data_IF_505915026312
#
_entry.id   IF_505915026312
#
_cell.length_a   1.000
_cell.length_b   1.000
_cell.length_c   1.000
_cell.angle_alpha   90.00
_cell.angle_beta   90.00
_cell.angle_gamma   90.00
#
_symmetry.space_group_name_H-M   'P 1'
#
loop_
_entity.id
_entity.type
_entity.pdbx_description
1 polymer ?
#
# COMPACT_ATOMS: atom_id res chain seq x y z
N UNK A 1 1.56 6.72 -1.16
CA UNK A 1 2.36 7.08 -0.60
C UNK A 1 2.47 6.37 0.70
N UNK A 2 3.15 5.65 1.31
CA UNK A 2 2.87 4.79 2.83
C UNK A 2 4.33 5.34 3.38
N UNK A 3 3.93 5.71 4.43
CA UNK A 3 5.33 5.88 5.37
C UNK A 3 5.82 4.55 6.39
N UNK A 4 7.03 3.89 6.13
CA UNK A 4 7.97 2.62 6.84
C UNK A 4 9.06 3.58 7.33
N UNK A 5 9.55 2.17 8.23
CA UNK A 5 10.65 2.02 9.25
C UNK A 5 11.20 1.50 8.71
N UNK A 6 12.78 2.06 8.11
CA UNK A 6 13.67 1.02 8.09
C UNK A 6 14.24 0.44 9.58
N UNK A 7 15.25 -0.46 9.33
CA UNK A 7 15.41 -1.71 10.30
C UNK A 7 16.59 -0.17 11.43
N UNK A 8 17.29 0.62 10.89
CA UNK A 8 18.18 1.94 11.49
C UNK A 8 17.35 2.81 11.98
N UNK A 9 15.68 2.63 12.57
CA UNK A 9 14.73 3.74 12.89
C UNK A 9 14.68 4.99 11.98
N UNK A 10 15.71 5.19 10.57
CA UNK A 10 14.71 5.86 9.63
C UNK A 10 13.75 6.02 9.31
N UNK A 11 12.81 7.00 8.92
CA UNK A 11 11.81 6.86 8.17
C UNK A 11 11.43 7.07 6.36
N UNK A 12 10.95 6.17 5.50
CA UNK A 12 11.20 6.36 4.64
C UNK A 12 9.49 6.36 3.88
N UNK A 13 9.56 7.16 2.71
CA UNK A 13 7.86 7.54 2.79
C UNK A 13 7.62 6.44 0.81
N UNK A 14 7.26 5.23 0.48
CA UNK A 14 7.35 4.60 -0.06
C UNK A 14 6.38 4.64 -1.12
N UNK A 15 6.02 4.40 -2.40
CA UNK A 15 5.03 4.27 -3.36
C UNK A 15 4.29 2.98 -3.19
N UNK A 16 3.32 2.89 -2.58
CA UNK A 16 2.78 1.32 -2.47
C UNK A 16 2.44 0.93 -3.76
N UNK A 17 2.39 1.24 -5.40
CA UNK A 17 2.13 0.93 -6.23
C UNK A 17 3.61 -0.01 -7.04
N UNK A 18 5.10 0.32 -5.98
CA UNK A 18 5.82 -0.38 -6.30
C UNK A 18 6.10 -1.38 -5.74
N UNK A 19 5.40 -2.20 -4.43
CA UNK A 19 5.42 -3.42 -4.11
C UNK A 19 4.79 -3.96 -4.70
N UNK A 20 6.08 -5.46 -4.37
CA UNK A 20 5.88 -7.02 -5.80
C UNK A 20 5.01 -7.74 -4.97
N UNK A 21 6.13 -8.03 -3.35
CA UNK A 21 5.55 -8.72 -2.45
C UNK A 21 5.98 -8.38 -1.09
N UNK A 22 5.72 -8.91 0.07
CA UNK A 22 6.02 -8.91 1.15
C UNK A 22 6.25 -9.74 1.85
N UNK A 23 7.21 -10.09 2.47
CA UNK A 23 7.78 -11.53 3.54
C UNK A 23 7.41 -11.17 4.50
N UNK A 24 7.17 -12.17 5.67
CA UNK A 24 7.97 -11.40 7.11
C UNK A 24 8.30 -12.32 7.74
N UNK A 25 9.65 -11.46 8.64
CA UNK A 25 10.47 -12.48 9.33
C UNK A 25 10.04 -11.76 10.75
N UNK A 26 10.57 -12.95 11.63
CA UNK A 26 10.49 -12.64 13.18
C UNK A 26 10.37 -11.11 13.61
N UNK A 27 10.98 -10.34 13.02
CA UNK A 27 11.11 -9.05 13.78
C UNK A 27 11.42 -7.86 12.66
N UNK A 28 10.72 -8.35 11.31
CA UNK A 28 11.04 -7.52 9.90
C UNK A 28 9.93 -8.00 9.19
N UNK A 29 9.94 -7.26 8.30
CA UNK A 29 9.50 -7.73 7.11
C UNK A 29 10.18 -6.84 5.85
N UNK A 30 10.83 -8.26 4.96
CA UNK A 30 11.22 -7.46 3.41
C UNK A 30 10.14 -7.41 2.51
N UNK A 31 9.88 -6.53 2.08
CA UNK A 31 9.42 -5.46 0.84
C UNK A 31 10.18 -5.58 -0.26
N UNK A 32 9.63 -6.21 -1.24
CA UNK A 32 10.24 -6.36 -2.56
C UNK A 32 9.47 -5.69 -3.46
N UNK A 33 10.29 -4.60 -4.41
CA UNK A 33 9.44 -3.93 -5.36
C UNK A 33 9.88 -4.24 -6.43
N UNK A 34 8.43 -3.94 -7.43
CA UNK A 34 9.14 -4.18 -8.80
C UNK A 34 10.04 -4.11 -9.44
N UNK A 35 10.97 -3.47 -8.98
CA UNK A 35 12.30 -3.16 -9.52
C UNK A 35 13.23 -4.32 -9.07
N UNK A 36 12.69 -5.18 -8.32
CA UNK A 36 13.61 -6.66 -8.26
C UNK A 36 14.39 -5.92 -6.58
N UNK A 37 14.37 -4.35 -6.11
CA UNK A 37 15.06 -4.41 -5.06
C UNK A 37 14.40 -4.22 -4.07
N UNK A 38 15.22 -4.67 -2.43
CA UNK A 38 14.39 -5.38 -1.28
C UNK A 38 14.85 -4.32 -0.38
N UNK A 39 14.24 -4.20 0.80
CA UNK A 39 14.38 -3.44 1.81
C UNK A 39 13.64 -4.02 3.30
N UNK A 40 14.07 -3.47 4.12
CA UNK A 40 13.79 -4.63 5.04
C UNK A 40 13.03 -3.81 6.23
N UNK A 41 11.90 -3.40 6.87
CA UNK A 41 11.47 -2.67 8.01
C UNK A 41 11.02 -3.55 8.63
N UNK A 42 10.47 -2.44 9.99
CA UNK A 42 9.87 -3.03 11.10
C UNK A 42 8.29 -3.32 11.50
N UNK A 43 7.63 -2.50 10.45
CA UNK A 43 5.98 -2.87 10.39
C UNK A 43 5.99 -4.52 9.76
N UNK A 44 4.87 -4.73 10.58
CA UNK A 44 4.53 -6.38 10.30
C UNK A 44 4.22 -6.36 8.90
N UNK A 45 3.68 -7.28 7.89
CA UNK A 45 3.26 -7.64 7.02
C UNK A 45 1.85 -7.00 7.22
N UNK A 46 0.43 -7.33 8.30
CA UNK A 46 -0.43 -6.59 8.72
C UNK A 46 -0.11 -5.14 8.70
N UNK A 47 0.75 -4.51 8.96
CA UNK A 47 0.58 -3.04 9.28
C UNK A 47 0.71 -2.01 8.13
N UNK A 48 1.87 -2.79 6.85
CA UNK A 48 2.28 -2.74 5.76
C UNK A 48 0.66 -2.74 4.96
N UNK A 49 -0.08 -3.80 4.82
CA UNK A 49 -1.53 -4.32 4.52
C UNK A 49 -2.33 -3.07 4.94
N UNK A 50 -2.28 -2.91 5.90
CA UNK A 50 -3.35 -1.84 6.16
C UNK A 50 -3.02 -0.44 5.93
N UNK A 51 -1.81 -0.33 6.35
CA UNK A 51 -1.56 0.91 5.40
C UNK A 51 -1.60 1.40 3.70
N UNK A 52 -0.94 0.10 3.22
CA UNK A 52 -1.82 0.09 1.31
C UNK A 52 -3.41 0.16 1.67
N UNK A 53 -4.01 -0.19 1.94
CA UNK A 53 -5.75 -0.35 1.89
C UNK A 53 -5.80 0.95 2.24
N UNK A 54 -5.75 1.63 3.35
CA UNK A 54 -5.92 2.90 3.54
C UNK A 54 -5.38 4.17 2.81
N UNK A 55 -3.96 4.04 1.81
CA UNK A 55 -3.73 4.40 1.15
C UNK A 55 -5.07 4.48 -0.47
N UNK A 56 -4.84 3.75 -0.31
CA UNK A 56 -6.00 3.16 -1.67
C UNK A 56 -7.51 3.38 -1.99
N UNK A 57 -7.89 3.59 0.05
CA UNK A 57 -8.97 4.10 0.16
C UNK A 57 -9.39 5.62 0.34
N UNK A 58 -8.24 6.06 0.33
CA UNK A 58 -8.27 7.54 0.39
C UNK A 58 -8.35 8.16 -1.36
N UNK A 59 -7.29 7.44 -1.65
CA UNK A 59 -7.41 7.59 -3.26
C UNK A 59 -8.55 7.40 -3.95
N UNK A 60 -9.48 6.47 -3.60
CA UNK A 60 -10.94 5.73 -4.20
C UNK A 60 -11.80 7.40 -3.95
N UNK A 61 -11.82 7.51 -2.74
CA UNK A 61 -12.44 8.60 -1.91
C UNK A 61 -12.38 10.25 -3.29
N UNK A 62 -11.00 10.47 -3.41
CA UNK A 62 -10.84 11.34 -4.13
C UNK A 62 -11.34 11.10 -5.59
N UNK A 63 -11.23 10.16 -6.04
CA UNK A 63 -11.48 10.13 -7.34
C UNK A 63 -12.98 9.73 -7.64
N UNK A 64 -13.83 9.57 -6.47
CA UNK A 64 -15.17 9.54 -6.24
C UNK A 64 -15.85 11.17 -6.74
N UNK A 65 -15.15 12.24 -5.90
CA UNK A 65 -15.47 12.99 -5.48
C UNK A 65 -15.36 13.81 -6.85
N UNK A 66 -14.12 13.65 -7.75
CA UNK A 66 -14.23 14.19 -9.10
C UNK A 66 -14.90 13.59 -10.28
N UNK A 67 -14.98 12.38 -10.02
CA UNK A 67 -16.51 11.79 -10.94
C UNK A 67 -17.22 11.24 -10.64
N UNK A 68 -17.72 11.82 -9.75
CA UNK A 68 -19.20 11.33 -8.71
C UNK A 68 -20.24 10.94 -9.77
N UNK A 69 -20.63 11.46 -10.94
CA UNK A 69 -21.56 11.00 -11.91
C UNK A 69 -21.86 9.83 -12.69
N UNK A 70 -20.40 9.68 -13.29
CA UNK A 70 -20.06 8.74 -14.01
C UNK A 70 -19.04 7.27 -13.30
N UNK A 71 -19.15 7.49 -12.07
CA UNK A 71 -17.89 6.11 -11.31
C UNK A 71 -18.54 5.32 -10.26
N UNK A 72 -20.13 5.42 -10.43
CA UNK A 72 -20.47 4.98 -9.49
C UNK A 72 -20.35 3.26 -9.20
N UNK A 73 -20.91 2.89 -10.20
CA UNK A 73 -20.80 1.52 -10.40
C UNK A 73 -19.34 0.74 -10.57
N UNK A 74 -18.56 1.80 -11.31
CA UNK A 74 -17.24 0.97 -11.46
C UNK A 74 -16.63 1.09 -10.36
N UNK A 75 -16.96 2.26 -9.53
CA UNK A 75 -16.01 2.23 -8.38
C UNK A 75 -16.73 0.88 -7.16
N UNK A 76 -18.02 0.38 -7.81
CA UNK A 76 -18.13 -1.17 -7.04
C UNK A 76 -17.44 -2.12 -7.14
N UNK A 77 -17.41 -2.06 -8.52
CA UNK A 77 -16.43 -3.18 -9.08
C UNK A 77 -14.85 -3.50 -9.21
N UNK A 78 -14.54 -1.93 -8.54
CA UNK A 78 -12.91 -1.86 -8.72
C UNK A 78 -13.06 -2.65 -6.74
N UNK A 79 -13.83 -1.72 -6.34
CA UNK A 79 -13.51 -1.82 -4.82
C UNK A 79 -13.63 -4.03 -4.83
N UNK A 80 -14.75 -4.70 -5.36
CA UNK A 80 -14.62 -6.03 -5.91
C UNK A 80 -13.17 -6.61 -6.06
N UNK A 81 -13.13 -5.76 -7.37
CA UNK A 81 -12.05 -6.81 -7.86
C UNK A 81 -10.78 -6.48 -7.19
N UNK A 82 -10.34 -5.49 -6.18
CA UNK A 82 -9.24 -5.32 -5.10
C UNK A 82 -9.61 -6.46 -4.13
N UNK A 83 -10.47 -6.82 -3.68
CA UNK A 83 -10.55 -7.64 -2.47
C UNK A 83 -9.88 -9.13 -2.85
#
# INVERSE_FOLDING_TARGET
MIELTRVDDSKLMLNAELIKWLEGMPRTTTVTLVTENKLMVKETVTEIVRKVVDYKRLINIYQEESNLESQVTDLESQVTDTI
#
